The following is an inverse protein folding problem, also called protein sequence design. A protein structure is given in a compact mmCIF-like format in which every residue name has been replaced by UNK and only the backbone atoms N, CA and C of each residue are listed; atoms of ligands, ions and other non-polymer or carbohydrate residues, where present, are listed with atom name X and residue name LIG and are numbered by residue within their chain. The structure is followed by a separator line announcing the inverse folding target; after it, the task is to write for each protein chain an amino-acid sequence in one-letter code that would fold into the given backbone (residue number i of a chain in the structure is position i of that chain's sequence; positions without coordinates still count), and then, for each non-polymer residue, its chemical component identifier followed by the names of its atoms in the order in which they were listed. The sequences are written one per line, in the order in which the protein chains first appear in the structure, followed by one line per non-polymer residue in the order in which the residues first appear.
data_IF_714603132090
#
_entry.id   IF_714603132090
#
_cell.length_a   1.000
_cell.length_b   1.000
_cell.length_c   1.000
_cell.angle_alpha   90.00
_cell.angle_beta   90.00
_cell.angle_gamma   90.00
#
_symmetry.space_group_name_H-M   'P 1'
#
loop_
_entity.id
_entity.type
_entity.pdbx_description
1 polymer ?
#
# COMPACT_ATOMS: atom_id res chain seq x y z
N UNK A 1 8.70 39.76 30.91
CA UNK A 1 7.93 39.33 31.82
C UNK A 1 8.41 37.65 31.72
N UNK A 2 9.17 37.26 33.12
CA UNK A 2 9.98 36.17 32.89
C UNK A 2 8.93 34.42 32.55
N UNK A 3 9.37 33.23 31.79
CA UNK A 3 8.73 31.79 32.91
C UNK A 3 8.00 31.35 31.18
N UNK A 4 8.07 30.68 30.67
CA UNK A 4 8.90 29.24 30.76
C UNK A 4 9.41 28.73 29.69
N UNK A 5 10.36 28.09 29.78
CA UNK A 5 11.28 27.37 28.54
C UNK A 5 9.99 26.33 28.46
N UNK A 6 9.24 25.75 27.38
CA UNK A 6 8.64 23.74 27.38
C UNK A 6 9.70 23.68 26.27
N UNK A 7 10.59 22.60 26.66
CA UNK A 7 11.26 21.87 25.75
C UNK A 7 9.98 20.72 24.99
N UNK A 8 9.72 21.28 23.88
CA UNK A 8 8.91 20.26 23.11
C UNK A 8 9.63 19.32 22.63
N UNK A 9 9.24 17.94 23.25
CA UNK A 9 9.80 16.50 22.48
C UNK A 9 9.08 16.40 21.65
N UNK A 10 9.40 16.51 20.20
CA UNK A 10 8.81 16.20 19.14
C UNK A 10 9.16 14.35 19.05
N UNK A 11 7.59 14.01 19.56
CA UNK A 11 7.19 12.99 19.83
C UNK A 11 6.48 12.32 18.39
N UNK A 12 7.29 11.04 17.91
CA UNK A 12 6.96 9.76 16.51
C UNK A 12 5.60 9.44 16.89
N UNK A 13 5.06 9.46 15.76
CA UNK A 13 4.39 8.43 15.32
C UNK A 13 3.08 7.76 16.69
N UNK A 14 1.88 8.00 16.56
CA UNK A 14 1.00 6.83 16.47
C UNK A 14 0.88 6.47 17.81
N UNK A 15 -0.42 6.97 18.39
CA UNK A 15 -1.21 6.48 19.20
C UNK A 15 -2.84 7.13 19.64
N UNK A 16 -3.87 6.31 19.41
CA UNK A 16 -5.14 6.45 18.98
C UNK A 16 -5.55 7.92 20.39
N UNK A 17 -5.98 8.89 19.49
CA UNK A 17 -6.43 10.06 20.32
C UNK A 17 -8.18 10.05 19.55
N UNK A 18 -9.44 8.87 20.56
CA UNK A 18 -10.35 9.39 20.80
C UNK A 18 -10.51 11.01 20.85
N UNK A 19 -11.25 11.86 19.97
CA UNK A 19 -11.34 13.34 20.21
C UNK A 19 -11.00 14.30 21.07
N UNK A 20 -9.18 14.48 21.08
CA UNK A 20 -8.93 15.28 22.63
C UNK A 20 -10.15 16.49 22.21
N UNK A 21 -11.13 16.99 23.32
CA UNK A 21 -12.17 18.01 23.08
C UNK A 21 -11.01 19.36 23.11
N UNK A 22 -10.73 20.12 21.82
CA UNK A 22 -9.97 20.91 21.76
C UNK A 22 -11.59 22.02 21.93
N UNK A 23 -12.45 21.97 23.46
CA UNK A 23 -13.43 22.23 23.61
C UNK A 23 -13.76 23.52 23.61
N UNK A 24 -12.34 24.52 24.19
CA UNK A 24 -12.21 26.11 23.97
C UNK A 24 -11.23 27.10 23.17
N UNK A 25 -10.82 26.12 21.85
CA UNK A 25 -9.98 27.13 21.23
C UNK A 25 -10.93 26.59 19.77
N UNK A 26 -11.19 28.52 19.60
CA UNK A 26 -12.27 29.03 18.75
C UNK A 26 -11.15 28.76 17.27
N UNK A 27 -12.14 27.86 16.49
CA UNK A 27 -11.05 27.78 15.42
C UNK A 27 -11.09 28.78 14.39
N UNK A 28 -10.12 28.88 14.15
CA UNK A 28 -9.26 30.08 13.33
C UNK A 28 -8.90 29.38 11.94
N UNK A 29 -9.53 30.31 10.74
CA UNK A 29 -9.16 29.80 9.45
C UNK A 29 -7.67 29.79 9.49
N UNK A 30 -7.25 28.86 8.97
CA UNK A 30 -5.54 29.41 8.54
C UNK A 30 -5.14 29.74 7.32
N UNK A 31 -4.19 31.02 7.49
CA UNK A 31 -3.95 31.91 6.57
C UNK A 31 -2.48 31.25 6.50
N UNK A 32 -2.38 30.58 5.00
CA UNK A 32 -1.26 30.29 4.33
C UNK A 32 -0.02 31.63 4.77
N UNK A 33 1.12 30.79 4.63
CA UNK A 33 2.27 31.73 4.91
C UNK A 33 2.99 32.20 3.54
N UNK A 34 2.57 31.64 2.71
CA UNK A 34 2.69 32.25 1.01
C UNK A 34 1.43 33.20 0.26
N UNK A 35 1.37 34.45 0.31
CA UNK A 35 0.30 34.93 -0.04
C UNK A 35 0.01 34.36 -1.51
N UNK A 36 -1.74 34.27 -1.97
CA UNK A 36 -1.73 33.98 -3.41
C UNK A 36 -1.26 32.46 -3.28
N UNK A 37 -0.78 31.65 -2.74
CA UNK A 37 -0.86 30.31 -2.83
C UNK A 37 -1.87 29.70 -3.17
N UNK A 38 -1.62 28.77 -4.31
CA UNK A 38 -2.60 27.95 -5.14
C UNK A 38 -2.62 26.90 -5.33
N UNK A 39 -2.78 25.84 -5.03
CA UNK A 39 -2.35 24.20 -4.86
C UNK A 39 -3.07 23.69 -5.48
N UNK A 40 -3.38 23.05 -6.48
CA UNK A 40 -4.40 21.70 -6.94
C UNK A 40 -4.07 20.59 -6.38
N UNK A 41 -4.94 19.98 -5.44
CA UNK A 41 -5.00 18.85 -4.96
C UNK A 41 -6.84 18.02 -5.38
N UNK A 42 -6.19 16.47 -5.21
CA UNK A 42 -7.89 15.79 -5.73
C UNK A 42 -7.82 14.67 -4.12
N UNK A 43 -9.10 15.38 -3.86
CA UNK A 43 -9.58 14.33 -3.16
C UNK A 43 -11.04 13.24 -3.84
N UNK A 44 -10.85 12.04 -3.30
CA UNK A 44 -11.44 10.81 -3.00
C UNK A 44 -12.28 10.54 -2.21
N UNK A 45 -13.01 9.76 -2.66
CA UNK A 45 -14.51 9.52 -1.87
C UNK A 45 -15.13 8.31 -2.23
N UNK A 46 -14.90 7.12 -1.07
CA UNK A 46 -14.98 5.81 -1.52
C UNK A 46 -17.05 6.04 -1.10
N UNK A 47 -17.55 5.72 -2.41
CA UNK A 47 -19.06 5.66 -1.59
C UNK A 47 -19.65 4.28 -2.01
N UNK A 48 -20.24 3.26 -1.10
CA UNK A 48 -21.09 2.44 -1.17
C UNK A 48 -22.04 2.21 -2.46
N UNK A 49 -21.95 1.47 -3.06
CA UNK A 49 -22.94 1.61 -4.29
C UNK A 49 -24.50 1.58 -4.07
N UNK A 50 -24.83 1.20 -2.72
CA UNK A 50 -26.17 1.33 -1.92
C UNK A 50 -26.49 2.92 -1.81
N UNK A 51 -25.49 3.85 -1.09
CA UNK A 51 -25.30 4.91 -1.05
C UNK A 51 -25.86 6.09 -1.96
N UNK A 52 -25.65 5.34 -3.12
CA UNK A 52 -26.19 6.51 -4.64
C UNK A 52 -27.16 5.32 -5.61
N UNK A 53 -27.98 6.03 -6.32
CA UNK A 53 -28.83 5.75 -7.50
C UNK A 53 -29.09 6.47 -8.63
N UNK A 54 -29.34 5.86 -9.34
CA UNK A 54 -29.03 6.57 -10.57
C UNK A 54 -30.09 8.01 -11.05
N UNK A 55 -28.68 8.74 -10.99
CA UNK A 55 -29.53 10.34 -11.13
C UNK A 55 -28.76 11.15 -10.02
N UNK A 56 -28.47 10.69 -9.16
CA UNK A 56 -27.36 11.11 -7.71
C UNK A 56 -26.21 11.27 -8.35
N UNK A 57 -25.95 12.32 -7.72
CA UNK A 57 -24.45 12.99 -7.54
C UNK A 57 -23.78 13.39 -6.19
N UNK A 58 -22.56 13.16 -6.51
CA UNK A 58 -21.45 13.34 -5.03
C UNK A 58 -21.25 15.23 -4.72
N UNK A 59 -20.97 15.46 -3.71
CA UNK A 59 -20.48 17.02 -3.67
C UNK A 59 -19.55 16.98 -2.33
N UNK A 60 -18.76 17.86 -2.75
CA UNK A 60 -17.70 18.45 -1.28
C UNK A 60 -18.12 19.73 -1.41
N UNK A 61 -18.49 20.03 0.07
CA UNK A 61 -18.49 21.44 0.59
C UNK A 61 -17.44 21.64 1.73
N UNK A 62 -16.82 22.89 2.44
CA UNK A 62 -16.55 23.27 2.92
C UNK A 62 -15.83 24.57 3.28
N UNK A 63 -15.03 24.87 4.48
CA UNK A 63 -15.27 26.55 4.53
C UNK A 63 -14.08 27.56 3.65
N UNK A 64 -13.14 26.95 2.97
CA UNK A 64 -12.75 27.60 1.80
C UNK A 64 -13.57 28.00 0.72
N UNK A 65 -13.59 28.84 0.01
CA UNK A 65 -14.31 29.22 -1.06
C UNK A 65 -14.53 28.40 -2.23
N UNK A 66 -13.02 27.64 -2.15
CA UNK A 66 -12.79 26.84 -3.15
C UNK A 66 -13.10 25.92 -3.51
N UNK A 67 -14.53 25.62 -2.23
CA UNK A 67 -15.50 24.48 -2.07
C UNK A 67 -16.80 24.85 -2.63
N UNK A 68 -16.92 26.02 -3.71
CA UNK A 68 -17.73 26.47 -4.04
C UNK A 68 -18.82 27.05 -2.94
N UNK A 69 -18.17 28.05 -2.09
CA UNK A 69 -18.95 28.84 -1.06
C UNK A 69 -20.11 29.46 -2.08
N UNK A 70 -21.17 29.11 -1.63
CA UNK A 70 -22.73 29.31 -2.15
C UNK A 70 -23.10 28.86 -2.99
N UNK A 71 -22.66 27.80 -3.80
CA UNK A 71 -23.01 27.39 -5.50
C UNK A 71 -23.27 25.75 -4.89
N UNK A 72 -23.69 25.27 -3.27
CA UNK A 72 -23.50 23.77 -3.08
C UNK A 72 -22.36 22.97 -3.42
N UNK A 73 -21.77 23.46 -3.53
CA UNK A 73 -20.50 22.59 -3.46
C UNK A 73 -19.78 21.65 -4.93
N UNK A 74 -18.29 21.67 -4.60
CA UNK A 74 -17.45 20.85 -5.80
C UNK A 74 -18.24 19.97 -6.07
N UNK A 75 -18.76 19.56 -7.26
CA UNK A 75 -18.98 17.85 -8.03
C UNK A 75 -17.36 16.79 -7.86
N UNK A 76 -18.17 15.63 -7.79
CA UNK A 76 -17.44 14.56 -7.72
C UNK A 76 -17.56 13.67 -9.00
N UNK A 77 -16.39 13.55 -9.71
CA UNK A 77 -17.06 12.53 -10.69
C UNK A 77 -16.57 11.19 -10.35
N UNK A 78 -17.27 10.45 -10.76
CA UNK A 78 -17.01 8.70 -10.37
C UNK A 78 -16.35 8.27 -11.33
N UNK A 79 -15.29 7.77 -10.96
CA UNK A 79 -13.96 7.03 -11.32
C UNK A 79 -14.62 5.90 -12.60
N UNK A 80 -13.94 6.09 -13.73
CA UNK A 80 -14.32 4.94 -14.87
C UNK A 80 -13.44 3.52 -14.64
N UNK A 81 -12.48 3.49 -13.14
CA UNK A 81 -12.08 2.11 -12.82
C UNK A 81 -12.86 1.54 -11.82
N UNK A 82 -13.26 2.37 -10.58
CA UNK A 82 -14.27 1.74 -9.59
C UNK A 82 -15.07 2.86 -9.59
N UNK A 83 -16.64 2.71 -9.92
CA UNK A 83 -17.99 3.22 -9.41
C UNK A 83 -18.10 3.42 -8.19
N UNK A 84 -17.27 3.11 -7.44
CA UNK A 84 -17.55 3.19 -5.98
C UNK A 84 -16.78 4.78 -5.54
N UNK A 85 -15.46 4.93 -6.20
CA UNK A 85 -14.85 6.06 -6.14
C UNK A 85 -15.23 6.85 -6.54
N UNK A 86 -14.98 8.35 -6.06
CA UNK A 86 -15.74 9.36 -6.44
C UNK A 86 -14.40 10.64 -6.21
N UNK A 87 -14.38 11.56 -7.03
CA UNK A 87 -13.25 12.13 -7.59
C UNK A 87 -13.80 13.60 -7.84
N UNK A 88 -12.34 14.70 -6.96
CA UNK A 88 -13.01 15.95 -7.58
C UNK A 88 -11.09 16.97 -7.43
N UNK A 89 -11.31 17.90 -8.34
CA UNK A 89 -9.66 18.49 -8.00
C UNK A 89 -10.46 19.69 -7.60
N UNK A 90 -9.39 20.21 -6.64
CA UNK A 90 -9.46 21.48 -5.95
C UNK A 90 -8.47 22.39 -5.71
N UNK A 91 -8.87 23.44 -6.02
CA UNK A 91 -7.57 24.68 -6.13
C UNK A 91 -7.55 25.22 -4.83
N UNK A 92 -6.98 25.13 -3.64
CA UNK A 92 -6.74 24.93 -2.76
C UNK A 92 -6.04 26.37 -2.18
N UNK A 93 -6.43 27.45 -1.07
CA UNK A 93 -5.32 28.51 -1.56
C UNK A 93 -3.90 28.25 -0.46
N UNK A 94 -3.66 27.07 -0.36
CA UNK A 94 -2.53 27.03 0.78
C UNK A 94 -1.29 26.61 -0.14
N UNK A 95 -0.06 26.42 0.36
CA UNK A 95 0.90 25.67 -0.07
C UNK A 95 1.31 23.99 -0.25
N UNK A 96 1.72 23.23 -1.09
CA UNK A 96 1.66 21.84 -0.18
C UNK A 96 2.65 21.45 0.45
N UNK A 97 2.21 20.47 1.55
CA UNK A 97 2.65 20.19 2.43
C UNK A 97 2.52 21.51 3.69
N UNK A 98 2.21 22.50 3.44
CA UNK A 98 1.57 23.51 4.40
C UNK A 98 1.00 22.35 5.90
N UNK A 99 1.10 23.61 6.90
CA UNK A 99 0.31 22.32 8.03
C UNK A 99 0.50 23.45 9.31
N UNK A 100 -0.77 23.03 10.21
CA UNK A 100 -1.35 24.06 11.09
C UNK A 100 -2.39 22.54 11.99
N UNK A 101 -1.82 22.29 13.06
CA UNK A 101 -2.05 21.72 14.07
C UNK A 101 -3.30 21.85 14.48
N UNK A 102 -3.83 23.21 14.27
CA UNK A 102 -5.65 23.67 14.52
C UNK A 102 -6.23 22.80 13.81
N UNK A 103 -5.74 22.92 11.83
CA UNK A 103 -7.01 22.28 11.20
C UNK A 103 -6.76 23.65 10.07
N UNK A 104 -6.34 23.00 8.65
CA UNK A 104 -6.58 24.31 7.97
C UNK A 104 -7.83 24.62 7.13
N UNK A 105 -8.09 23.27 7.10
CA UNK A 105 -9.65 23.90 6.10
C UNK A 105 -10.62 22.47 7.01
N UNK A 106 -11.59 22.26 7.19
CA UNK A 106 -12.73 21.60 7.44
C UNK A 106 -13.89 21.74 5.84
N UNK A 107 -14.29 20.20 5.72
CA UNK A 107 -14.79 20.37 4.40
C UNK A 107 -15.73 18.40 4.96
N UNK A 108 -17.11 18.48 4.00
CA UNK A 108 -17.81 17.16 4.72
C UNK A 108 -18.26 17.02 2.75
N UNK A 109 -18.87 15.77 2.32
CA UNK A 109 -19.53 15.04 1.14
C UNK A 109 -20.51 15.57 1.56
N UNK A 110 -21.59 15.15 0.92
CA UNK A 110 -22.87 15.12 0.48
C UNK A 110 -23.32 14.54 -0.68
N UNK A 111 -24.86 13.46 -0.67
CA UNK A 111 -25.12 13.03 -2.30
C UNK A 111 -26.40 14.41 -2.31
N UNK A 112 -26.12 14.46 -3.76
CA UNK A 112 -27.58 15.19 -4.30
C UNK A 112 -28.76 14.06 -4.84
N UNK A 113 -29.59 13.77 -4.42
CA UNK A 113 -30.64 12.90 -4.94
C UNK A 113 -30.97 13.64 -6.30
N UNK A 114 -31.45 13.03 -7.43
CA UNK A 114 -32.56 13.20 -8.85
C UNK A 114 -33.37 14.37 -8.16
N UNK A 115 -34.17 14.18 -6.90
CA UNK A 115 -34.80 15.01 -6.87
C UNK A 115 -34.93 16.33 -5.74
N UNK A 116 -33.26 16.58 -5.87
CA UNK A 116 -32.88 17.62 -5.56
C UNK A 116 -32.38 17.54 -3.65
N UNK A 117 -32.63 16.70 -3.40
CA UNK A 117 -32.77 15.91 -1.71
C UNK A 117 -31.52 16.16 -1.95
N UNK A 118 -30.95 16.83 -0.76
CA UNK A 118 -29.34 16.56 -0.29
C UNK A 118 -29.70 15.74 1.06
N UNK A 119 -28.42 15.06 0.61
CA UNK A 119 -27.96 13.95 1.78
C UNK A 119 -26.31 14.58 2.51
N UNK A 120 -26.61 14.90 3.45
CA UNK A 120 -24.68 15.20 3.63
C UNK A 120 -24.21 14.17 4.40
N UNK A 121 -22.99 13.72 3.98
CA UNK A 121 -22.19 12.55 5.28
C UNK A 121 -22.48 12.57 6.47
N UNK A 122 -22.66 11.67 7.55
CA UNK A 122 -22.87 11.60 8.98
C UNK A 122 -21.31 11.96 9.38
N UNK A 123 -21.69 12.53 11.21
CA UNK A 123 -20.37 12.57 11.69
C UNK A 123 -20.28 14.29 11.57
N UNK A 124 -19.01 14.41 12.63
CA UNK A 124 -18.39 16.06 12.15
C UNK A 124 -17.53 16.18 10.93
N UNK A 125 -17.48 17.04 10.72
CA UNK A 125 -16.50 18.13 9.21
C UNK A 125 -15.34 16.84 9.99
N UNK A 126 -14.77 16.93 8.53
CA UNK A 126 -13.42 16.61 8.24
C UNK A 126 -12.62 17.29 8.83
N UNK A 127 -11.19 17.34 9.77
CA UNK A 127 -10.68 18.73 9.65
C UNK A 127 -9.09 18.37 8.98
N UNK A 128 -8.99 18.82 7.94
CA UNK A 128 -6.92 18.64 8.03
C UNK A 128 -6.40 19.36 8.06
N UNK A 129 -5.12 18.75 8.79
CA UNK A 129 -4.07 19.72 9.43
C UNK A 129 -2.92 19.67 8.27
N UNK A 130 -2.88 19.30 7.58
CA UNK A 130 -1.76 19.30 6.24
C UNK A 130 -2.35 19.14 5.00
N UNK A 131 -1.63 20.19 3.55
CA UNK A 131 -2.05 20.17 2.30
C UNK A 131 -1.25 18.56 2.07
N UNK A 132 -1.95 18.03 1.42
CA UNK A 132 -2.02 16.66 0.70
C UNK A 132 -1.55 16.81 -0.83
N UNK A 133 -1.18 16.31 -1.60
CA UNK A 133 -1.74 16.25 -3.82
C UNK A 133 -2.76 15.46 -3.31
N UNK A 134 -2.79 14.43 -2.26
CA UNK A 134 -4.17 13.70 -2.70
C UNK A 134 -4.81 13.47 -1.22
N UNK A 135 -6.09 13.20 -0.97
CA UNK A 135 -7.06 12.47 -0.12
C UNK A 135 -7.15 11.64 -0.42
N UNK A 136 -7.45 10.81 0.52
CA UNK A 136 -8.55 9.37 0.20
C UNK A 136 -9.57 9.36 1.63
N UNK A 137 -10.73 9.18 1.09
CA UNK A 137 -11.74 9.09 2.39
C UNK A 137 -12.86 8.11 2.31
N UNK A 138 -13.86 7.79 2.69
CA UNK A 138 -14.81 7.01 2.92
C UNK A 138 -16.17 7.78 2.95
N UNK A 139 -17.34 7.97 2.18
CA UNK A 139 -18.56 8.79 2.87
C UNK A 139 -19.02 8.01 4.03
N UNK A 140 -19.85 9.09 4.83
CA UNK A 140 -19.63 8.34 6.29
C UNK A 140 -21.14 8.00 6.74
N UNK A 141 -21.87 7.10 6.87
CA UNK A 141 -23.86 7.11 6.58
C UNK A 141 -23.66 8.06 7.66
N UNK A 142 -24.68 8.57 7.21
CA UNK A 142 -26.03 9.48 8.76
C UNK A 142 -27.07 8.93 8.56
N UNK A 143 -26.87 7.54 9.76
CA UNK A 143 -27.68 6.79 10.78
C UNK A 143 -29.14 7.70 10.40
N UNK A 144 -28.75 9.07 10.50
CA UNK A 144 -30.94 9.35 10.87
C UNK A 144 -31.55 9.42 9.54
N UNK A 145 -30.44 9.43 8.58
CA UNK A 145 -31.27 9.39 7.04
C UNK A 145 -31.88 8.21 6.51
N UNK A 146 -33.09 7.96 6.85
CA UNK A 146 -34.07 6.20 6.28
C UNK A 146 -33.05 5.72 5.16
N UNK A 147 -32.80 6.15 4.00
CA UNK A 147 -32.18 5.43 3.09
C UNK A 147 -30.67 4.93 3.67
N UNK A 148 -29.48 5.26 4.48
CA UNK A 148 -29.04 4.41 5.03
C UNK A 148 -29.01 3.69 6.54
N UNK A 149 -30.06 3.14 6.75
CA UNK A 149 -31.15 2.52 7.81
C UNK A 149 -30.29 1.04 7.40
N UNK A 150 -29.65 0.78 8.31
CA UNK A 150 -28.79 -1.04 8.60
C UNK A 150 -27.42 -0.72 7.36
N UNK A 151 -27.25 0.11 6.96
CA UNK A 151 -25.85 0.66 6.12
C UNK A 151 -24.61 1.29 7.32
N UNK A 152 -23.60 0.18 7.45
CA UNK A 152 -22.89 0.26 8.16
C UNK A 152 -21.70 0.88 7.52
N UNK A 153 -20.85 2.31 7.63
CA UNK A 153 -19.92 3.14 7.32
C UNK A 153 -18.60 1.79 6.93
N UNK A 154 -17.94 2.02 5.84
CA UNK A 154 -16.74 0.90 5.86
C UNK A 154 -16.06 0.79 6.40
N UNK A 155 -15.05 -0.56 6.62
CA UNK A 155 -14.03 -0.24 7.85
C UNK A 155 -12.77 0.16 7.68
N UNK A 156 -12.18 0.28 8.23
CA UNK A 156 -10.43 1.17 8.08
C UNK A 156 -9.77 0.28 6.98
N UNK A 157 -10.18 -1.50 7.10
CA UNK A 157 -9.81 -2.23 6.47
C UNK A 157 -9.98 -2.35 4.80
N UNK A 158 -11.59 -2.44 4.63
CA UNK A 158 -12.50 -1.93 3.42
C UNK A 158 -11.62 -1.09 2.89
N UNK A 159 -11.68 0.39 3.61
CA UNK A 159 -11.68 1.47 2.58
C UNK A 159 -10.13 1.61 1.89
N UNK A 160 -9.20 0.59 2.56
CA UNK A 160 -7.79 0.60 2.63
C UNK A 160 -7.42 -0.37 1.49
N UNK A 161 -8.54 -1.21 1.73
CA UNK A 161 -8.17 -2.46 0.25
C UNK A 161 -8.67 -1.91 -0.67
N UNK A 162 -9.92 -1.12 -1.04
CA UNK A 162 -10.38 -0.56 -2.00
C UNK A 162 -9.59 0.33 -2.59
N UNK A 163 -8.48 1.23 -2.06
CA UNK A 163 -8.40 2.29 -2.25
C UNK A 163 -6.69 1.55 -2.55
N UNK A 164 -6.07 0.48 -2.11
CA UNK A 164 -4.92 -0.26 -2.56
C UNK A 164 -5.15 -0.70 -4.12
N UNK A 165 -6.42 -1.73 -4.17
CA UNK A 165 -6.99 -2.50 -5.43
C UNK A 165 -6.96 -0.87 -6.09
N UNK A 166 -7.41 0.19 -6.42
CA UNK A 166 -7.92 1.26 -7.03
C UNK A 166 -6.81 1.67 -8.23
N UNK A 167 -5.31 1.69 -6.97
CA UNK A 167 -4.31 2.32 -7.13
C UNK A 167 -3.08 1.56 -7.97
N UNK A 168 -3.82 0.14 -7.91
CA UNK A 168 -2.51 -0.66 -8.18
C UNK A 168 -2.93 -0.76 -9.76
N UNK A 169 -4.55 -1.00 -10.13
CA UNK A 169 -5.33 -1.49 -11.30
C UNK A 169 -4.75 0.29 -12.10
N UNK A 170 -4.77 1.30 -11.27
CA UNK A 170 -4.22 2.72 -12.10
C UNK A 170 -2.97 2.39 -12.64
N UNK A 171 -2.26 1.51 -11.73
CA UNK A 171 -0.62 1.44 -11.47
C UNK A 171 -0.84 0.64 -13.37
N UNK A 172 -1.68 -1.00 -12.87
CA UNK A 172 -1.22 -1.55 -14.05
C UNK A 172 -1.77 -1.23 -15.76
N UNK A 173 -2.85 -0.60 -15.51
CA UNK A 173 -3.14 0.79 -16.82
C UNK A 173 -2.09 1.48 -17.38
N UNK A 174 -1.41 2.15 -16.52
CA UNK A 174 0.16 2.62 -16.78
C UNK A 174 1.28 2.12 -16.98
N UNK A 175 1.25 0.71 -16.76
CA UNK A 175 2.20 -0.13 -16.97
C UNK A 175 2.33 -0.10 -18.48
N UNK A 176 0.68 -0.58 -18.52
CA UNK A 176 0.71 -1.30 -20.16
C UNK A 176 0.48 -0.16 -21.37
N UNK A 177 0.66 1.00 -20.46
CA UNK A 177 0.55 1.88 -21.41
C UNK A 177 2.22 3.15 -21.72
N UNK A 178 2.66 2.30 -21.18
CA UNK A 178 4.36 3.31 -20.86
C UNK A 178 4.79 2.65 -22.40
N UNK A 179 5.52 3.52 -23.38
CA UNK A 179 6.82 3.45 -24.20
C UNK A 179 7.69 3.26 -23.33
N UNK A 180 7.81 3.25 -22.59
CA UNK A 180 9.53 3.50 -22.38
C UNK A 180 9.74 2.61 -20.54
N UNK A 181 10.78 2.27 -20.39
CA UNK A 181 11.23 1.52 -18.88
C UNK A 181 11.16 2.94 -18.16
N UNK A 182 11.52 4.17 -18.55
CA UNK A 182 11.58 5.83 -17.82
C UNK A 182 10.19 5.59 -17.46
N UNK A 183 8.76 5.59 -17.86
CA UNK A 183 7.60 6.02 -17.33
C UNK A 183 7.55 4.54 -16.90
N UNK A 184 7.62 3.41 -17.32
CA UNK A 184 7.39 2.35 -16.16
C UNK A 184 7.37 2.62 -14.95
N UNK A 185 9.02 3.44 -14.35
CA UNK A 185 9.47 3.41 -13.45
C UNK A 185 8.69 4.71 -12.69
N UNK A 186 8.29 5.23 -13.52
CA UNK A 186 7.67 6.77 -12.90
C UNK A 186 6.04 6.32 -12.39
N UNK A 187 5.34 5.37 -13.04
CA UNK A 187 4.27 5.28 -13.02
C UNK A 187 4.41 3.96 -11.58
N UNK A 188 5.33 3.15 -11.34
CA UNK A 188 5.76 2.25 -9.65
C UNK A 188 6.02 3.52 -9.13
N UNK A 189 6.92 4.34 -8.93
CA UNK A 189 7.26 5.51 -8.36
C UNK A 189 5.64 6.34 -7.46
N UNK A 190 4.90 7.22 -8.55
CA UNK A 190 3.42 7.19 -8.56
C UNK A 190 2.85 6.27 -7.76
N UNK A 191 2.64 4.91 -7.88
CA UNK A 191 1.83 3.91 -7.19
C UNK A 191 2.34 4.29 -5.80
N UNK A 192 3.45 3.84 -5.43
CA UNK A 192 3.70 3.92 -3.96
C UNK A 192 3.87 5.29 -3.55
N UNK A 193 3.97 6.27 -4.51
CA UNK A 193 3.81 8.09 -3.65
C UNK A 193 1.80 7.97 -3.13
N UNK A 194 1.40 7.75 -4.30
CA UNK A 194 -0.41 7.40 -3.89
C UNK A 194 -1.00 6.83 -2.55
N UNK A 195 0.17 5.57 -2.88
CA UNK A 195 0.05 4.44 -1.70
C UNK A 195 0.23 5.38 -0.37
N UNK A 196 1.33 5.94 -0.03
CA UNK A 196 1.58 6.65 0.73
C UNK A 196 0.96 8.04 1.94
N UNK A 197 -0.58 8.20 0.60
CA UNK A 197 -1.28 9.44 0.67
C UNK A 197 -2.55 8.27 1.15
N UNK A 198 -2.90 7.39 0.84
CA UNK A 198 -3.97 6.10 0.91
C UNK A 198 -3.51 5.59 2.80
N UNK A 199 -2.36 5.39 3.01
CA UNK A 199 -1.91 4.77 4.19
C UNK A 199 -1.95 5.98 5.39
N UNK A 200 -2.03 7.40 5.08
CA UNK A 200 -2.09 8.66 5.74
C UNK A 200 -3.56 9.01 6.17
N UNK A 201 -4.41 8.79 5.06
CA UNK A 201 -5.73 9.48 5.48
C UNK A 201 -6.81 8.44 5.60
N UNK A 202 -6.13 7.17 6.16
CA UNK A 202 -7.31 6.04 6.29
C UNK A 202 -6.67 5.81 7.86
N UNK A 203 -7.85 6.30 9.09
CA UNK A 203 -7.63 6.04 10.37
C UNK A 203 -7.98 4.84 10.74
N UNK A 204 -6.74 4.11 11.05
CA UNK A 204 -6.89 2.59 12.00
C UNK A 204 -6.53 1.59 10.47
N UNK A 205 -6.37 2.25 9.24
CA UNK A 205 -5.45 1.47 8.19
C UNK A 205 -4.02 0.42 9.11
N UNK A 206 -3.64 -0.34 8.78
CA UNK A 206 -2.61 -1.15 8.97
C UNK A 206 -2.21 -2.06 7.88
N UNK A 207 -1.07 -2.86 8.46
CA UNK A 207 -0.18 -3.57 7.51
C UNK A 207 -0.82 -4.90 6.98
N UNK A 208 -1.89 -5.53 8.01
CA UNK A 208 -2.41 -6.89 7.88
C UNK A 208 -3.55 -6.64 6.58
N UNK A 209 -3.93 -5.38 7.24
CA UNK A 209 -5.54 -5.11 5.71
C UNK A 209 -4.64 -5.31 3.94
N UNK A 210 -3.58 -5.07 4.10
CA UNK A 210 -2.69 -4.68 2.84
C UNK A 210 -2.01 -6.77 2.79
N UNK A 211 -2.19 -6.79 3.58
CA UNK A 211 -1.50 -8.53 3.60
C UNK A 211 -2.79 -9.11 2.42
N UNK A 212 -3.78 -9.32 2.83
CA UNK A 212 -5.22 -9.07 2.14
C UNK A 212 -4.95 -9.48 0.32
N UNK A 213 -4.17 -7.90 0.01
CA UNK A 213 -4.06 -7.29 -1.28
C UNK A 213 -2.96 -7.99 -1.95
N UNK A 214 -2.27 -7.84 -1.30
CA UNK A 214 -0.96 -8.33 -1.88
C UNK A 214 -0.61 -10.01 -1.81
N UNK A 215 -1.71 -11.25 -0.71
CA UNK A 215 -1.93 -12.20 -1.35
C UNK A 215 -2.63 -12.60 -2.47
N UNK A 216 -3.84 -11.93 -2.44
CA UNK A 216 -4.84 -11.97 -3.62
C UNK A 216 -3.72 -11.65 -5.15
N UNK A 217 -3.06 -11.13 -5.06
CA UNK A 217 -2.53 -10.30 -6.30
C UNK A 217 -1.19 -11.38 -7.03
N UNK A 218 -0.64 -12.32 -6.13
CA UNK A 218 0.12 -13.28 -5.71
C UNK A 218 -0.29 -14.61 -6.13
N UNK A 219 -1.80 -14.96 -5.33
CA UNK A 219 -2.36 -15.89 -6.21
C UNK A 219 -3.23 -15.83 -6.78
N UNK A 220 -3.76 -14.94 -7.99
CA UNK A 220 -3.60 -14.55 -9.31
C UNK A 220 -2.79 -14.85 -9.82
N UNK A 221 -1.53 -14.13 -9.81
CA UNK A 221 -0.60 -14.78 -10.52
C UNK A 221 -0.32 -16.20 -10.95
N UNK A 222 0.07 -16.51 -9.64
CA UNK A 222 0.61 -18.39 -9.73
C UNK A 222 -0.87 -18.82 -10.02
N UNK A 223 -1.91 -18.60 -9.91
CA UNK A 223 -3.09 -19.37 -10.51
C UNK A 223 -3.21 -18.99 -12.13
N UNK A 224 -2.05 -18.26 -12.50
CA UNK A 224 -2.13 -17.71 -13.98
C UNK A 224 -0.52 -18.33 -14.43
N UNK A 225 0.33 -19.29 -13.85
CA UNK A 225 1.33 -19.54 -13.83
C UNK A 225 2.27 -18.58 -14.02
N UNK A 226 2.18 -17.29 -13.87
CA UNK A 226 2.94 -16.14 -13.53
C UNK A 226 3.63 -15.94 -12.31
N UNK A 227 4.61 -15.21 -12.79
CA UNK A 227 5.21 -14.35 -11.40
C UNK A 227 4.70 -12.84 -11.63
N UNK A 228 4.53 -12.47 -10.26
CA UNK A 228 4.54 -10.68 -10.09
C UNK A 228 5.29 -10.13 -10.97
N UNK A 229 4.65 -9.27 -11.89
CA UNK A 229 5.51 -8.60 -12.42
C UNK A 229 6.35 -7.12 -11.85
N UNK A 230 7.82 -7.68 -12.02
CA UNK A 230 9.09 -7.04 -11.31
C UNK A 230 8.51 -5.37 -10.42
N UNK A 231 8.70 -4.65 -11.10
CA UNK A 231 7.77 -3.37 -11.21
C UNK A 231 6.67 -3.30 -9.70
N UNK A 232 5.76 -4.26 -10.42
CA UNK A 232 4.39 -4.14 -9.23
C UNK A 232 4.64 -4.84 -8.13
N UNK A 233 5.60 -5.48 -7.79
CA UNK A 233 6.01 -6.72 -6.59
C UNK A 233 7.29 -5.70 -5.88
N UNK A 234 7.80 -4.99 -6.69
CA UNK A 234 8.72 -4.04 -5.78
C UNK A 234 8.26 -2.58 -5.20
N UNK A 235 6.90 -2.21 -5.59
CA UNK A 235 5.89 -1.16 -5.04
C UNK A 235 5.87 -1.73 -3.63
N UNK A 236 5.28 -3.11 -4.21
CA UNK A 236 3.96 -4.05 -3.51
C UNK A 236 5.04 -4.13 -1.61
N UNK A 237 6.76 -4.32 -1.97
CA UNK A 237 7.13 -4.18 -1.00
C UNK A 237 7.37 -2.76 -0.23
N UNK A 238 7.68 -1.90 -1.06
CA UNK A 238 7.39 -0.55 -1.08
C UNK A 238 6.14 0.04 0.54
N UNK A 239 4.92 -0.44 0.05
CA UNK A 239 3.63 -0.68 0.68
C UNK A 239 4.10 -1.18 1.87
N UNK A 240 4.25 -2.39 2.10
CA UNK A 240 4.70 -2.73 3.12
C UNK A 240 5.52 -2.14 4.58
N UNK A 241 6.96 -1.79 3.59
CA UNK A 241 7.89 -1.07 4.17
C UNK A 241 7.86 0.27 4.93
N UNK A 242 6.56 0.85 4.06
CA UNK A 242 5.82 2.01 4.48
C UNK A 242 5.01 2.19 5.75
N UNK A 243 4.15 1.08 6.33
CA UNK A 243 3.45 0.75 7.18
C UNK A 243 4.58 0.33 8.17
N UNK A 244 5.88 -0.14 8.14
CA UNK A 244 6.41 -1.02 8.92
C UNK A 244 5.80 -1.68 10.10
N UNK A 245 6.57 -1.81 11.28
CA UNK A 245 6.50 -2.33 12.01
C UNK A 245 5.35 -1.43 12.93
N UNK A 246 4.34 -2.09 14.23
CA UNK A 246 3.69 -1.20 15.10
C UNK A 246 4.86 -1.34 16.21
N UNK A 247 4.60 -0.31 17.08
CA UNK A 247 5.34 -0.05 18.05
C UNK A 247 5.26 -1.50 19.05
N UNK A 248 4.09 -1.65 19.29
CA UNK A 248 3.98 -3.32 19.92
C UNK A 248 4.44 -4.64 19.44
N UNK A 249 4.92 -4.21 17.97
CA UNK A 249 6.16 -5.26 17.04
C UNK A 249 7.10 -5.28 17.28
N UNK A 250 7.57 -4.10 17.28
CA UNK A 250 8.79 -3.44 17.53
C UNK A 250 9.79 -4.07 18.89
N UNK A 251 10.96 -4.45 18.50
CA UNK A 251 11.80 -3.97 20.47
C UNK A 251 13.18 -3.29 19.22
N UNK A 252 13.19 -2.09 20.46
CA UNK A 252 14.58 -1.48 19.54
C UNK A 252 15.72 -2.38 20.07
N UNK A 253 16.69 -2.40 19.00
CA UNK A 253 17.66 -3.29 19.02
C UNK A 253 18.73 -2.56 18.76
N UNK A 254 18.78 -0.97 18.93
CA UNK A 254 20.18 -0.46 18.90
C UNK A 254 19.70 1.19 18.81
N UNK A 255 20.31 2.24 19.12
CA UNK A 255 19.95 3.80 19.15
C UNK A 255 21.44 4.23 18.42
N UNK A 256 21.15 4.82 17.68
CA UNK A 256 22.29 5.09 16.58
C UNK A 256 22.85 6.83 17.26
N UNK A 257 23.53 6.92 18.33
CA UNK A 257 23.51 8.69 18.59
C UNK A 257 24.37 9.27 17.62
N UNK A 258 23.73 10.04 16.63
CA UNK A 258 24.25 10.88 15.46
C UNK A 258 23.72 12.45 16.16
N UNK A 259 24.56 13.25 16.08
CA UNK A 259 24.42 14.59 16.55
C UNK A 259 23.92 15.30 15.82
N UNK A 260 23.15 14.91 14.49
CA UNK A 260 22.42 15.81 13.49
C UNK A 260 21.56 14.52 13.16
N UNK A 261 20.52 14.63 13.58
CA UNK A 261 19.21 14.58 12.92
C UNK A 261 18.34 13.44 12.00
N UNK A 262 19.41 12.77 11.44
CA UNK A 262 18.61 10.81 11.02
C UNK A 262 18.98 10.19 12.06
N UNK A 263 18.30 10.10 13.26
CA UNK A 263 18.63 8.49 13.99
C UNK A 263 17.38 7.75 13.59
N UNK A 264 17.68 6.55 12.45
CA UNK A 264 17.16 5.46 12.20
C UNK A 264 16.84 4.65 14.01
N UNK A 265 16.12 4.61 14.43
CA UNK A 265 16.33 3.51 15.82
C UNK A 265 16.30 2.00 14.78
N UNK A 266 17.35 0.92 15.29
CA UNK A 266 17.18 0.00 14.70
C UNK A 266 16.01 -0.75 15.34
N UNK A 267 14.90 -1.38 15.01
CA UNK A 267 13.69 -2.05 15.50
C UNK A 267 13.93 -3.36 14.34
N UNK A 268 13.55 -4.33 15.38
CA UNK A 268 13.25 -5.81 15.43
C UNK A 268 11.55 -5.96 15.38
N UNK A 269 11.75 -7.33 14.82
CA UNK A 269 10.12 -7.99 15.52
C UNK A 269 10.46 -8.29 17.19
N UNK A 270 9.55 -8.05 18.27
CA UNK A 270 9.35 -8.86 19.05
C UNK A 270 9.38 -10.22 19.04
N UNK A 271 8.00 -10.37 17.98
CA UNK A 271 7.63 -12.32 17.69
C UNK A 271 7.14 -11.61 16.06
N UNK A 272 7.69 -12.51 15.10
CA UNK A 272 7.69 -12.06 14.10
C UNK A 272 5.96 -12.44 13.61
N UNK A 273 5.17 -11.85 12.99
CA UNK A 273 4.00 -12.56 12.27
C UNK A 273 4.82 -14.03 11.28
N UNK A 274 3.64 -14.84 11.20
CA UNK A 274 3.58 -15.78 10.37
C UNK A 274 4.28 -15.37 8.90
N UNK A 275 5.33 -15.89 7.51
CA UNK A 275 5.16 -15.72 6.62
C UNK A 275 3.77 -15.83 5.97
N UNK A 276 3.52 -14.92 4.77
CA UNK A 276 2.29 -15.17 4.01
C UNK A 276 2.45 -15.53 2.71
N UNK A 277 1.73 -15.82 1.57
CA UNK A 277 2.10 -16.03 0.66
C UNK A 277 2.97 -14.83 0.28
N UNK A 278 2.44 -13.39 0.11
CA UNK A 278 3.67 -11.85 -0.72
C UNK A 278 5.34 -12.56 0.08
N UNK A 279 5.47 -13.29 0.94
CA UNK A 279 6.86 -13.81 1.72
C UNK A 279 7.27 -14.35 1.40
N UNK A 280 6.61 -16.00 0.68
CA UNK A 280 6.82 -17.01 -0.08
C UNK A 280 7.30 -16.55 -1.68
N UNK A 281 6.70 -16.03 -1.96
CA UNK A 281 6.52 -15.62 -3.55
C UNK A 281 7.92 -14.67 -4.13
N UNK A 282 8.48 -13.94 -3.02
CA UNK A 282 9.93 -13.83 -2.64
C UNK A 282 11.27 -14.51 -3.10
N UNK A 283 11.08 -16.04 -3.27
CA UNK A 283 11.48 -17.52 -3.13
C UNK A 283 12.14 -18.16 -4.41
N UNK A 284 10.53 -17.34 -5.22
CA UNK A 284 10.58 -17.85 -6.91
C UNK A 284 11.49 -16.65 -7.87
N UNK A 285 11.32 -15.70 -6.78
CA UNK A 285 11.94 -14.27 -7.74
C UNK A 285 13.64 -14.41 -7.51
N UNK A 286 14.26 -14.10 -8.72
CA UNK A 286 15.59 -13.75 -8.55
C UNK A 286 15.50 -12.03 -8.15
N UNK A 287 15.37 -12.16 -6.94
CA UNK A 287 16.00 -10.90 -5.99
C UNK A 287 17.06 -10.52 -6.23
N UNK A 288 18.57 -11.02 -5.95
CA UNK A 288 19.80 -11.18 -6.39
C UNK A 288 19.63 -9.43 -7.89
N UNK A 289 18.91 -10.55 -8.73
CA UNK A 289 18.93 -9.75 -9.93
C UNK A 289 17.75 -8.30 -9.71
N UNK A 290 17.15 -8.47 -8.88
CA UNK A 290 16.32 -7.20 -8.62
C UNK A 290 16.79 -6.34 -8.36
N UNK A 291 17.61 -6.55 -7.01
CA UNK A 291 18.20 -5.50 -6.68
C UNK A 291 19.69 -4.87 -6.65
N UNK A 292 20.15 -5.66 -7.54
CA UNK A 292 21.27 -5.23 -8.74
C UNK A 292 21.25 -3.95 -9.51
N UNK A 293 20.79 -4.16 -10.26
CA UNK A 293 20.03 -2.76 -11.33
C UNK A 293 18.69 -2.21 -10.52
N UNK A 294 17.89 -2.76 -9.63
CA UNK A 294 16.53 -2.40 -10.16
C UNK A 294 15.99 -0.99 -8.94
N UNK A 295 15.91 -1.22 -7.41
CA UNK A 295 14.80 -0.50 -6.80
C UNK A 295 15.09 1.15 -6.33
N UNK A 296 16.23 1.22 -6.41
CA UNK A 296 16.65 2.47 -6.58
C UNK A 296 16.21 3.46 -7.62
N UNK A 297 16.54 2.41 -8.92
CA UNK A 297 16.62 2.99 -10.37
C UNK A 297 14.68 3.16 -10.56
N UNK A 298 13.80 1.52 -10.03
CA UNK A 298 12.59 2.14 -9.78
C UNK A 298 11.79 2.68 -9.10
N UNK A 299 11.91 3.19 -7.62
CA UNK A 299 11.66 3.79 -6.71
C UNK A 299 12.02 5.21 -6.42
N UNK A 300 13.02 5.29 -6.89
CA UNK A 300 13.83 6.57 -6.74
C UNK A 300 13.90 6.83 -4.60
N UNK A 301 13.52 8.07 -4.57
CA UNK A 301 14.21 8.26 -3.41
C UNK A 301 12.94 7.45 -2.41
N UNK A 302 12.29 6.57 -2.86
CA UNK A 302 11.39 5.57 -2.15
C UNK A 302 12.09 4.17 -2.05
N UNK A 303 13.15 3.80 -2.29
CA UNK A 303 13.41 2.62 -2.51
C UNK A 303 13.83 2.10 -0.89
N UNK A 304 13.61 2.95 0.06
CA UNK A 304 14.03 2.77 1.60
C UNK A 304 13.08 1.79 2.24
N UNK A 305 11.60 2.37 1.42
CA UNK A 305 10.40 1.80 2.05
C UNK A 305 10.48 0.18 1.53
N UNK A 306 10.92 -0.32 -0.12
CA UNK A 306 11.10 -1.56 -0.24
C UNK A 306 11.96 -2.57 0.05
N UNK A 307 13.04 -2.04 0.74
CA UNK A 307 13.90 -2.58 1.28
C UNK A 307 13.76 -2.48 2.71
N UNK A 308 12.56 -1.85 3.41
CA UNK A 308 12.02 -2.39 4.45
C UNK A 308 11.05 -3.40 4.87
N UNK A 309 10.17 -3.71 3.50
CA UNK A 309 9.65 -4.21 3.32
C UNK A 309 10.48 -5.86 2.84
N UNK A 310 11.50 -5.88 2.43
CA UNK A 310 12.04 -7.22 2.34
C UNK A 310 12.57 -7.64 3.43
N UNK A 311 13.47 -6.85 4.30
CA UNK A 311 13.68 -7.06 5.64
C UNK A 311 12.28 -7.75 6.25
N UNK A 312 11.51 -7.07 6.36
CA UNK A 312 10.29 -7.45 7.04
C UNK A 312 9.79 -8.94 6.38
N UNK A 313 9.99 -9.33 5.33
CA UNK A 313 9.76 -10.46 4.87
C UNK A 313 10.85 -11.81 5.08
N UNK A 314 12.27 -11.31 5.09
CA UNK A 314 13.18 -12.10 5.30
C UNK A 314 12.99 -12.12 7.19
N UNK A 315 12.91 -11.31 8.25
CA UNK A 315 12.60 -11.11 9.50
C UNK A 315 11.40 -12.76 9.75
N UNK A 316 10.36 -12.41 8.87
CA UNK A 316 9.56 -13.55 9.06
C UNK A 316 10.05 -15.09 8.34
N UNK A 317 10.41 -14.64 7.39
CA UNK A 317 11.20 -16.21 7.12
C UNK A 317 11.92 -16.77 7.83
N UNK A 318 12.89 -16.32 8.49
CA UNK A 318 14.11 -16.17 9.44
C UNK A 318 13.15 -16.77 10.92
N UNK A 319 12.11 -16.14 11.52
CA UNK A 319 11.37 -16.24 13.02
C UNK A 319 11.27 -17.83 12.04
N UNK A 320 10.05 -17.97 11.76
CA UNK A 320 9.43 -19.24 11.48
C UNK A 320 9.83 -20.40 10.92
N UNK A 321 11.35 -20.24 10.94
CA UNK A 321 12.20 -21.85 10.91
C UNK A 321 12.53 -22.11 9.27
N UNK A 322 11.92 -21.12 8.29
CA UNK A 322 12.87 -21.24 7.02
C UNK A 322 13.96 -20.85 6.79
N UNK A 323 15.09 -21.73 5.92
CA UNK A 323 16.33 -20.97 5.56
C UNK A 323 16.48 -20.77 4.13
N UNK A 324 14.83 -19.85 3.65
CA UNK A 324 14.86 -20.01 2.33
C UNK A 324 15.24 -18.98 2.15
N UNK A 325 15.10 -17.76 2.69
CA UNK A 325 15.49 -15.90 3.34
C UNK A 325 17.14 -16.35 3.12
N UNK A 326 18.18 -17.31 2.92
CA UNK A 326 19.57 -17.27 2.62
C UNK A 326 19.28 -16.90 1.08
N UNK A 327 18.26 -17.35 0.67
CA UNK A 327 18.55 -16.51 -1.12
C UNK A 327 18.65 -15.33 -1.13
N UNK A 328 18.19 -14.31 -0.10
CA UNK A 328 17.96 -12.59 -0.07
C UNK A 328 18.98 -11.97 0.56
N UNK A 329 20.33 -13.01 1.32
CA UNK A 329 21.44 -12.73 1.93
C UNK A 329 22.36 -10.96 0.83
N UNK A 330 22.49 -11.93 -0.33
CA UNK A 330 23.61 -11.66 -0.75
C UNK A 330 23.14 -10.08 -1.01
N UNK A 331 21.98 -9.36 -0.92
CA UNK A 331 20.50 -8.46 -0.56
C UNK A 331 20.59 -7.40 0.29
N UNK A 332 21.20 -8.24 1.55
CA UNK A 332 21.27 -7.65 2.75
C UNK A 332 22.57 -6.94 2.78
N UNK A 333 23.47 -7.52 2.77
CA UNK A 333 24.95 -7.25 2.37
C UNK A 333 24.82 -6.27 1.50
N UNK A 334 24.69 -6.53 0.40
CA UNK A 334 24.62 -5.15 -0.74
C UNK A 334 24.15 -3.52 -0.23
N UNK A 335 22.62 -3.89 0.26
CA UNK A 335 22.10 -2.49 0.26
C UNK A 335 22.53 -2.07 1.82
N UNK A 336 23.52 -2.81 2.72
CA UNK A 336 23.57 -2.02 4.28
C UNK A 336 21.75 -2.86 5.00
N UNK A 337 21.35 -3.17 4.89
CA UNK A 337 20.37 -3.24 5.30
C UNK A 337 20.30 -4.52 6.33
N UNK A 338 19.64 -4.47 7.29
CA UNK A 338 20.56 -5.39 9.12
C UNK A 338 18.97 -6.06 9.41
N UNK A 339 18.24 -7.39 8.41
CA UNK A 339 17.25 -8.01 9.42
C UNK A 339 17.93 -8.91 10.35
N UNK A 340 16.69 -8.99 11.19
CA UNK A 340 17.34 -9.75 12.51
C UNK A 340 17.09 -11.35 12.72
N UNK A 341 18.41 -11.89 12.10
CA UNK A 341 18.48 -13.70 11.63
C UNK A 341 18.38 -14.16 13.20
N UNK A 342 17.21 -14.76 13.96
CA UNK A 342 17.64 -15.55 15.43
C UNK A 342 18.67 -16.69 14.87
N UNK A 343 19.39 -16.92 14.06
CA UNK A 343 20.10 -17.99 13.59
C UNK A 343 21.61 -17.46 14.61
N UNK A 344 22.09 -18.31 15.58
CA UNK A 344 23.39 -17.89 15.81
C UNK A 344 24.58 -16.95 14.37
N UNK A 345 25.41 -16.10 15.50
CA UNK A 345 26.50 -15.41 14.55
C UNK A 345 27.46 -16.13 14.06
N UNK A 346 27.40 -17.26 14.58
CA UNK A 346 28.66 -18.44 14.24
C UNK A 346 28.12 -18.73 13.17
N UNK A 347 26.95 -19.58 13.09
CA UNK A 347 26.39 -20.06 11.73
C UNK A 347 25.87 -19.12 10.63
N UNK A 348 25.42 -17.92 11.18
CA UNK A 348 25.51 -16.78 9.62
C UNK A 348 27.02 -16.90 9.17
N UNK A 349 28.10 -16.85 9.98
CA UNK A 349 29.07 -16.56 9.79
C UNK A 349 29.60 -18.26 8.66
N UNK A 350 29.45 -19.47 9.14
CA UNK A 350 29.40 -20.70 8.58
C UNK A 350 28.76 -20.24 7.02
N UNK A 351 27.38 -20.13 7.38
CA UNK A 351 26.13 -19.70 6.31
C UNK A 351 26.78 -18.82 4.89
N UNK A 352 27.54 -17.88 5.64
CA UNK A 352 28.28 -17.03 4.61
C UNK A 352 29.28 -17.62 3.91
N UNK A 353 30.50 -18.41 4.18
CA UNK A 353 31.04 -19.68 3.65
C UNK A 353 30.60 -20.41 2.40
N UNK A 354 29.79 -20.86 3.23
CA UNK A 354 28.87 -21.97 2.72
C UNK A 354 27.24 -21.48 1.79
N UNK A 355 27.21 -20.05 1.57
CA UNK A 355 26.25 -19.64 0.67
C UNK A 355 26.58 -20.07 -0.75
N UNK A 356 28.08 -19.99 -1.82
CA UNK A 356 27.95 -20.25 -2.88
C UNK A 356 28.10 -21.79 -3.05
N UNK A 357 27.79 -22.56 -2.23
CA UNK A 357 27.57 -24.00 -2.16
C UNK A 357 25.95 -24.30 -1.73
N UNK A 358 25.75 -23.55 -1.08
CA UNK A 358 23.94 -23.84 -0.43
C UNK A 358 22.95 -22.96 -2.26
N UNK A 359 23.62 -21.87 -2.22
CA UNK A 359 23.33 -21.42 -3.78
C UNK A 359 23.61 -22.65 -4.83
N UNK A 360 24.60 -23.48 -4.99
CA UNK A 360 24.59 -23.81 -6.52
C UNK A 360 23.96 -26.02 -5.99
N UNK A 361 23.51 -26.30 -4.94
CA UNK A 361 22.69 -26.84 -4.41
C UNK A 361 21.21 -26.96 -4.22
N UNK A 362 21.06 -25.89 -4.11
CA UNK A 362 19.60 -24.91 -4.55
C UNK A 362 19.53 -24.88 -6.12
N UNK A 363 20.52 -24.35 -6.74
CA UNK A 363 20.18 -24.36 -8.42
C UNK A 363 20.16 -25.67 -9.10
N UNK A 364 20.91 -26.89 -8.37
CA UNK A 364 20.91 -28.50 -9.04
C UNK A 364 19.30 -28.88 -8.32
N UNK A 365 18.81 -28.32 -7.28
CA UNK A 365 17.71 -28.72 -6.98
C UNK A 365 16.38 -28.59 -7.28
N UNK A 366 16.51 -26.89 -8.17
CA UNK A 366 15.43 -26.66 -8.75
C UNK A 366 15.53 -27.56 -10.39
N UNK A 367 16.72 -27.61 -10.86
CA UNK A 367 17.21 -28.06 -12.14
C UNK A 367 16.82 -29.52 -12.05
N UNK A 368 16.66 -30.42 -10.67
CA UNK A 368 16.11 -31.32 -10.56
C UNK A 368 14.18 -31.34 -10.96
N UNK A 369 14.19 -30.54 -10.12
CA UNK A 369 12.34 -30.62 -10.17
C UNK A 369 11.61 -29.92 -11.73
N UNK A 370 12.55 -29.22 -12.21
CA UNK A 370 12.26 -28.78 -13.63
C UNK A 370 12.38 -30.00 -14.27
N UNK A 371 13.45 -30.66 -14.26
CA UNK A 371 13.15 -32.03 -15.15
C UNK A 371 12.14 -32.99 -14.54
N UNK A 372 12.21 -33.36 -13.25
CA UNK A 372 10.61 -33.89 -13.61
C UNK A 372 9.37 -33.56 -13.46
N UNK A 373 9.08 -32.17 -13.64
CA UNK A 373 7.85 -31.62 -14.15
C UNK A 373 7.61 -31.57 -16.30
N UNK A 374 9.40 -31.79 -16.69
CA UNK A 374 9.14 -31.99 -17.74
C UNK A 374 9.00 -33.52 -18.31
N UNK A 375 9.17 -34.66 -17.33
CA UNK A 375 9.18 -36.26 -17.74
C UNK A 375 7.67 -36.42 -17.44
N UNK A 376 7.24 -35.54 -16.48
CA UNK A 376 5.43 -35.66 -16.28
C UNK A 376 4.95 -35.26 -17.20
N UNK A 377 5.74 -33.95 -17.40
CA UNK A 377 4.63 -33.51 -18.92
C UNK A 377 4.55 -34.61 -19.91
N UNK A 378 5.90 -34.95 -19.72
CA UNK A 378 5.99 -35.90 -21.51
C UNK A 378 5.08 -37.14 -21.46
N UNK A 379 4.92 -37.48 -19.94
CA UNK A 379 4.13 -39.06 -19.64
C UNK A 379 3.04 -38.14 -19.84
N UNK A 380 2.66 -37.47 -19.74
CA UNK A 380 0.85 -36.73 -19.28
C UNK A 380 0.49 -36.95 -20.56
N UNK A 381 1.80 -36.17 -21.96
CA UNK A 381 1.40 -35.98 -23.57
C UNK A 381 1.46 -37.32 -23.60
N UNK A 382 2.29 -38.47 -23.59
CA UNK A 382 2.41 -39.86 -23.93
C UNK A 382 1.17 -40.43 -23.92
N UNK A 383 0.25 -40.43 -22.80
CA UNK A 383 -1.01 -41.04 -22.26
C UNK A 383 -2.19 -40.40 -23.45
N UNK A 384 -1.99 -38.73 -23.38
CA UNK A 384 -3.11 -38.53 -23.55
C UNK A 384 -3.48 -38.59 -25.24
N UNK A 385 -1.95 -38.97 -26.09
CA UNK A 385 -1.96 -39.40 -27.42
C UNK A 385 -2.10 -40.67 -27.64
N UNK A 386 -1.79 -41.56 -26.94
CA UNK A 386 -2.44 -42.95 -26.66
C UNK A 386 -3.73 -42.85 -26.53
N UNK A 387 -4.57 -42.25 -25.39
CA UNK A 387 -5.98 -42.20 -25.38
C UNK A 387 -6.95 -41.33 -26.90
N UNK A 388 -6.12 -40.51 -27.48
CA UNK A 388 -6.46 -39.87 -28.97
C UNK A 388 -6.71 -41.21 -29.82
N UNK A 389 -6.07 -42.04 -29.75
CA UNK A 389 -5.43 -43.27 -31.07
C UNK A 389 -6.02 -44.04 -30.44
N UNK A 390 -6.71 -44.23 -29.17
CA UNK A 390 -7.55 -45.23 -29.07
C UNK A 390 -8.69 -45.63 -29.48
N UNK A 391 -9.39 -44.19 -29.13
CA UNK A 391 -11.12 -43.05 -29.39
C UNK A 391 -11.20 -42.99 -31.43
N UNK A 392 -9.67 -42.70 -31.62
CA UNK A 392 -9.61 -43.21 -33.68
C UNK A 392 -9.90 -44.46 -33.67
N UNK A 393 -8.81 -45.49 -33.40
CA UNK A 393 -9.12 -47.19 -33.75
C UNK A 393 -10.74 -47.59 -33.76
N UNK A 394 -11.20 -47.01 -32.44
CA UNK A 394 -12.71 -47.76 -31.98
C UNK A 394 -13.59 -47.11 -33.09
N UNK A 395 -13.52 -45.65 -33.31
CA UNK A 395 -14.58 -45.09 -34.55
C UNK A 395 -13.88 -45.76 -35.95
N UNK A 396 -12.75 -45.81 -36.38
CA UNK A 396 -12.39 -46.45 -37.46
C UNK A 396 -13.18 -48.17 -37.55
N UNK A 397 -13.16 -48.99 -36.57
CA UNK A 397 -14.05 -50.21 -36.31
C UNK A 397 -15.41 -50.14 -36.28
N UNK A 398 -15.97 -49.09 -36.18
CA UNK A 398 -17.37 -48.99 -35.66
C UNK A 398 -18.07 -48.44 -37.20
N UNK A 399 -17.37 -48.33 -38.53
CA UNK A 399 -18.15 -47.24 -39.68
C UNK A 399 -17.61 -48.71 -40.30
#
# INVERSE_FOLDING_TARGET
LEGTGGVIYAGTGGTGGTGGYYSGYSWKPYVSKTPNARTTVRFHCLVDPRATREGDAVFMVGNPEAFGADEGGVPMFQDEMDARVWHAEVALPFTLLDSCQLGMFRFRYRIQCADGTVIPEGQLDRNETRLLPHFYHAFRSNYQNSRFRGWTTPSGKDVLQAYARHEIAAYERRAAAAPSDKELRRACTDLLSRFTYVAKSIVGSNRTHLEDVANDIVADAEAAGELVPKPLFCALLGMFGHFGRTTSERIYTGVYGGLYGTSGAKSSYRTAPKPTLWCHHLLKIDVPDWFREGPKALLGNKYSFALSGLCEAIDRLSEHGSMAWIRLWPLVKQTKASPKIKTPKDEVQQYEELLPYILSCVAEQDAETERQRREEAEAAALEAAAVEQSVTDAVAHSA
#
